data_IF_428245628890
#
_entry.id   IF_428245628890
#
_cell.length_a   1.000
_cell.length_b   1.000
_cell.length_c   1.000
_cell.angle_alpha   90.00
_cell.angle_beta   90.00
_cell.angle_gamma   90.00
#
_symmetry.space_group_name_H-M   'P 1'
#
loop_
_entity.id
_entity.type
_entity.pdbx_description
1 polymer ?
#
# COMPACT_ATOMS: atom_id res chain seq x y z
N UNK A 1 4.66 -2.99 3.11
CA UNK A 1 3.87 -3.17 1.75
C UNK A 1 4.19 -2.25 0.44
N UNK A 2 4.48 -2.86 -0.54
CA UNK A 2 4.38 -1.59 -1.58
C UNK A 2 4.00 -2.26 -3.00
N UNK A 3 3.45 -3.61 -3.20
CA UNK A 3 2.95 -3.91 -4.58
C UNK A 3 4.64 -4.51 -5.40
N UNK A 4 4.83 -3.40 -6.19
CA UNK A 4 6.30 -3.96 -6.94
C UNK A 4 7.53 -3.56 -6.16
N UNK A 5 7.26 -2.27 -5.49
CA UNK A 5 7.81 -1.09 -4.64
C UNK A 5 8.51 -2.09 -3.48
N UNK A 6 9.78 -1.91 -3.16
CA UNK A 6 10.56 -2.69 -1.68
C UNK A 6 10.45 -1.86 -0.59
N UNK A 7 10.64 -2.35 0.82
CA UNK A 7 10.74 -1.14 1.90
C UNK A 7 11.23 -2.08 2.96
N UNK A 8 11.62 -1.95 3.93
CA UNK A 8 12.45 -2.05 5.15
C UNK A 8 12.16 -1.07 6.16
N UNK A 9 11.88 -1.61 7.01
CA UNK A 9 12.48 -0.61 8.36
C UNK A 9 13.44 -1.26 9.67
N UNK A 10 14.43 -1.11 9.57
CA UNK A 10 15.62 -1.06 10.58
C UNK A 10 15.54 -0.35 11.96
N UNK A 11 15.74 -0.88 12.85
CA UNK A 11 16.36 -0.11 14.18
C UNK A 11 17.79 0.07 13.63
N UNK A 12 18.26 1.16 14.15
CA UNK A 12 19.89 2.29 14.12
C UNK A 12 20.34 2.20 15.10
N UNK A 13 21.50 2.28 15.53
CA UNK A 13 22.09 2.47 16.70
C UNK A 13 22.35 3.91 16.60
N UNK A 14 22.03 4.14 18.09
CA UNK A 14 21.22 5.87 17.91
C UNK A 14 19.94 6.12 18.34
N UNK A 15 18.98 5.14 18.58
CA UNK A 15 17.72 5.08 18.76
C UNK A 15 16.83 5.57 18.23
N UNK A 16 16.93 5.45 16.84
CA UNK A 16 15.97 5.76 15.62
C UNK A 16 15.73 4.76 14.69
N UNK A 17 14.61 4.63 14.07
CA UNK A 17 14.05 3.63 12.76
C UNK A 17 14.34 4.02 11.96
N UNK A 18 15.33 3.40 10.92
CA UNK A 18 15.43 3.55 8.86
C UNK A 18 14.58 3.27 8.35
N UNK A 19 13.52 3.69 8.05
CA UNK A 19 12.78 3.71 6.40
C UNK A 19 13.33 3.43 5.07
N UNK A 20 13.37 3.07 5.02
CA UNK A 20 14.25 2.72 3.27
C UNK A 20 13.75 1.82 2.28
N UNK A 21 13.90 2.51 1.03
CA UNK A 21 13.50 1.45 -0.17
C UNK A 21 13.61 2.25 -1.23
N UNK A 22 12.99 1.40 -2.62
CA UNK A 22 12.75 1.57 -3.90
C UNK A 22 11.57 2.06 -4.21
N UNK A 23 11.04 2.89 -4.67
CA UNK A 23 9.68 3.28 -5.35
C UNK A 23 9.49 2.75 -6.58
N UNK A 24 8.64 2.31 -7.07
CA UNK A 24 8.63 1.67 -8.73
C UNK A 24 7.17 2.37 -8.92
N UNK A 25 7.11 2.91 -10.10
CA UNK A 25 5.83 3.50 -10.50
C UNK A 25 4.94 2.34 -11.10
N UNK A 26 5.62 1.36 -11.86
CA UNK A 26 4.55 0.12 -12.12
C UNK A 26 4.35 -0.37 -10.70
N UNK A 27 2.96 -0.80 -10.84
CA UNK A 27 2.67 -1.72 -9.58
C UNK A 27 2.32 -1.05 -8.19
N UNK A 28 2.12 0.32 -8.22
CA UNK A 28 1.31 0.85 -7.20
C UNK A 28 2.15 2.01 -7.00
N UNK A 29 3.82 2.40 -7.00
CA UNK A 29 4.09 3.76 -6.77
C UNK A 29 4.31 3.90 -5.29
N UNK A 30 3.84 2.70 -4.39
CA UNK A 30 3.83 3.06 -2.92
C UNK A 30 5.10 2.18 -1.96
N UNK A 31 5.23 2.47 -0.76
CA UNK A 31 6.16 1.86 0.68
C UNK A 31 5.39 2.23 1.24
N UNK A 32 5.36 1.65 2.24
CA UNK A 32 4.30 1.82 3.73
C UNK A 32 5.15 0.58 4.51
N UNK A 33 5.18 1.46 6.18
CA UNK A 33 5.26 0.25 7.24
C UNK A 33 4.15 0.90 8.07
N UNK A 34 3.78 0.05 9.21
CA UNK A 34 2.50 0.38 10.62
C UNK A 34 3.17 -0.59 11.32
N UNK A 35 2.21 -0.12 12.52
CA UNK A 35 2.37 -1.16 13.90
C UNK A 35 1.94 -2.33 13.97
N UNK A 36 2.10 -2.99 14.32
CA UNK A 36 0.77 -4.22 15.03
C UNK A 36 -0.03 -3.85 15.51
N UNK A 37 -1.60 -3.48 15.33
CA UNK A 37 -2.91 -3.14 16.25
C UNK A 37 -1.84 -3.25 17.81
N UNK A 38 -2.27 -2.12 18.60
CA UNK A 38 -1.97 -2.42 19.50
C UNK A 38 -2.71 -3.06 20.35
N UNK A 39 -2.75 -4.02 21.59
CA UNK A 39 -2.78 -4.76 22.64
C UNK A 39 -4.34 -3.57 23.64
N UNK A 40 -4.01 -2.58 23.75
CA UNK A 40 -4.81 -1.69 24.24
C UNK A 40 -4.69 -0.56 23.26
N UNK A 41 -5.99 -0.08 23.41
CA UNK A 41 -6.09 1.73 21.85
C UNK A 41 -5.15 2.76 23.06
N UNK A 42 -4.95 3.22 22.30
CA UNK A 42 -4.13 4.90 22.76
C UNK A 42 -5.36 5.64 23.12
N UNK A 43 -5.74 6.50 23.91
CA UNK A 43 -6.70 7.09 24.45
C UNK A 43 -5.43 8.80 23.53
N UNK A 44 -6.00 9.09 22.56
CA UNK A 44 -5.35 9.93 22.54
C UNK A 44 -6.33 11.76 22.55
N UNK A 45 -7.52 11.51 23.49
CA UNK A 45 -8.73 13.07 22.99
C UNK A 45 -8.31 14.12 23.67
N UNK A 46 -7.35 13.95 24.32
CA UNK A 46 -6.74 15.04 25.23
C UNK A 46 -5.76 16.11 24.30
N UNK A 47 -5.19 15.65 23.08
CA UNK A 47 -3.97 15.64 22.21
C UNK A 47 -5.00 16.38 20.44
N UNK A 48 -3.89 16.96 19.97
CA UNK A 48 -4.05 17.74 18.71
C UNK A 48 -4.36 16.81 17.74
N UNK A 49 -2.86 16.40 18.02
CA UNK A 49 -2.36 15.30 17.06
C UNK A 49 -1.28 14.42 17.06
N UNK A 50 -0.78 14.05 16.05
CA UNK A 50 0.49 13.14 16.29
C UNK A 50 1.61 13.97 16.00
N UNK A 51 2.96 13.88 16.32
CA UNK A 51 4.12 14.54 16.44
C UNK A 51 5.21 13.63 15.55
N UNK A 52 5.58 13.81 14.53
CA UNK A 52 6.71 13.01 13.83
C UNK A 52 7.96 13.60 14.00
N UNK A 53 9.01 12.83 14.47
CA UNK A 53 10.29 13.59 14.47
C UNK A 53 11.11 12.50 13.59
N UNK A 54 11.34 13.07 12.54
CA UNK A 54 11.90 12.59 11.17
C UNK A 54 12.89 13.42 10.46
N UNK A 55 13.74 12.82 9.67
CA UNK A 55 14.31 13.36 8.66
C UNK A 55 14.67 12.59 7.72
N UNK A 56 14.25 13.25 6.21
CA UNK A 56 15.03 12.87 5.23
C UNK A 56 15.95 12.79 4.14
N UNK A 57 16.89 11.47 3.95
CA UNK A 57 18.09 11.08 3.89
C UNK A 57 18.47 10.81 2.35
N UNK A 58 17.66 10.89 1.49
CA UNK A 58 17.80 9.68 0.47
C UNK A 58 18.04 10.82 -0.96
N UNK A 59 17.15 12.22 -1.42
CA UNK A 59 17.27 12.56 -2.13
C UNK A 59 17.13 14.46 -1.55
N UNK A 60 17.51 14.85 -3.05
CA UNK A 60 16.89 16.81 -2.54
C UNK A 60 15.99 17.59 -2.56
N UNK A 61 15.22 16.69 -3.24
CA UNK A 61 14.20 17.16 -3.32
C UNK A 61 12.62 15.92 -3.02
N UNK A 62 11.68 15.95 -1.72
CA UNK A 62 11.05 15.85 -1.11
C UNK A 62 9.75 15.60 -1.67
N UNK A 63 9.04 16.61 -2.16
CA UNK A 63 8.25 17.15 -2.99
C UNK A 63 7.59 16.20 -4.09
N UNK A 64 8.66 15.64 -4.41
CA UNK A 64 7.95 14.67 -5.96
C UNK A 64 8.19 13.05 -4.99
N UNK A 65 7.31 12.65 -3.92
CA UNK A 65 6.84 11.94 -3.31
C UNK A 65 5.88 12.59 -1.93
N UNK A 66 4.77 12.02 -2.31
CA UNK A 66 3.50 11.86 -1.14
C UNK A 66 4.29 10.87 -0.21
N UNK A 67 4.07 11.79 1.18
CA UNK A 67 4.32 11.60 2.82
C UNK A 67 3.03 11.51 3.35
N UNK A 68 2.32 10.48 3.83
CA UNK A 68 1.42 10.10 4.56
C UNK A 68 1.52 9.37 6.12
N UNK A 69 0.69 10.03 6.76
CA UNK A 69 0.53 9.32 8.43
C UNK A 69 -0.78 8.27 8.04
N UNK A 70 -0.82 7.72 8.83
CA UNK A 70 -1.97 6.18 8.82
C UNK A 70 -2.23 6.09 9.48
N UNK A 71 -3.50 6.23 10.26
CA UNK A 71 -3.71 5.53 12.08
C UNK A 71 -5.45 4.72 11.44
N UNK A 72 -5.47 4.26 12.57
CA UNK A 72 -6.77 3.11 12.19
C UNK A 72 -7.33 3.68 13.51
N UNK A 73 -8.54 3.68 14.00
CA UNK A 73 -9.44 3.84 15.26
C UNK A 73 -10.41 2.78 15.13
N UNK A 74 -10.13 1.57 14.48
CA UNK A 74 -11.20 0.49 14.77
C UNK A 74 -10.07 -0.96 14.32
N UNK A 75 -10.67 -1.50 15.49
CA UNK A 75 -10.01 -2.74 15.01
C UNK A 75 -10.39 -4.02 14.00
N UNK A 76 -11.20 -3.70 13.06
CA UNK A 76 -11.29 -4.07 11.86
C UNK A 76 -10.41 -4.21 10.96
N UNK A 77 -10.13 -5.09 9.82
CA UNK A 77 -9.34 -5.05 9.02
C UNK A 77 -10.24 -4.11 7.94
N UNK A 78 -11.17 -3.59 8.51
CA UNK A 78 -11.79 -2.48 7.04
C UNK A 78 -11.05 -1.64 5.83
N UNK A 79 -11.62 -1.50 5.17
CA UNK A 79 -10.86 -1.22 4.16
C UNK A 79 -10.46 0.19 4.01
N UNK A 80 -10.74 0.94 5.17
CA UNK A 80 -10.78 2.49 5.60
C UNK A 80 -9.81 2.42 6.48
N UNK A 81 -8.94 3.51 6.01
CA UNK A 81 -7.93 4.01 7.23
C UNK A 81 -8.11 5.58 7.59
N UNK A 82 -7.64 5.82 7.92
CA UNK A 82 -7.34 7.65 8.48
C UNK A 82 -5.76 7.92 8.25
N UNK A 83 -5.92 9.05 6.99
CA UNK A 83 -4.72 9.66 6.25
C UNK A 83 -4.32 10.99 6.55
N UNK A 84 -3.30 11.57 6.63
CA UNK A 84 -3.47 12.86 6.24
C UNK A 84 -1.74 12.70 5.72
N UNK A 85 -1.83 13.88 4.47
CA UNK A 85 -0.77 14.32 4.01
C UNK A 85 0.58 14.99 4.97
N UNK A 86 2.03 15.00 4.68
CA UNK A 86 2.57 15.60 4.98
C UNK A 86 4.13 16.14 4.45
N UNK A 87 4.44 17.10 5.13
CA UNK A 87 5.90 17.57 4.06
C UNK A 87 6.99 17.38 4.83
N UNK A 88 7.57 16.83 4.11
CA UNK A 88 9.31 16.75 5.20
C UNK A 88 10.13 17.40 4.33
N UNK A 89 11.38 18.18 4.89
CA UNK A 89 12.04 19.11 4.32
C UNK A 89 13.37 18.16 3.62
N UNK A 90 13.46 18.93 2.56
CA UNK A 90 14.60 18.05 2.23
C UNK A 90 16.08 18.12 2.62
N UNK A 91 16.93 17.26 2.82
CA UNK A 91 18.27 17.09 3.94
C UNK A 91 19.54 18.18 3.30
N UNK A 92 19.51 18.87 4.33
CA UNK A 92 20.50 20.31 4.03
C UNK A 92 21.77 19.45 4.53
N UNK A 93 22.66 19.75 3.76
CA UNK A 93 24.00 18.66 3.77
C UNK A 93 23.78 17.25 4.11
N UNK A 94 24.94 16.83 4.53
CA UNK A 94 25.45 15.08 4.56
C UNK A 94 25.10 15.10 5.80
N UNK A 95 23.74 14.22 6.00
CA UNK A 95 22.43 13.54 7.23
C UNK A 95 21.54 13.93 7.45
N UNK A 96 20.68 15.19 7.05
CA UNK A 96 19.86 15.87 7.10
C UNK A 96 19.73 15.79 8.43
N UNK A 97 19.08 17.11 8.56
CA UNK A 97 18.20 17.50 9.83
C UNK A 97 17.25 17.00 10.68
N UNK A 98 16.62 17.14 11.69
CA UNK A 98 15.72 16.07 12.67
C UNK A 98 14.58 17.25 12.53
N UNK A 99 13.65 17.04 12.43
CA UNK A 99 11.99 18.17 11.76
C UNK A 99 11.01 17.43 12.85
N UNK A 100 9.97 18.31 13.50
CA UNK A 100 9.33 17.76 14.33
C UNK A 100 7.69 17.94 13.02
N UNK A 101 7.56 17.20 12.44
CA UNK A 101 6.11 17.32 12.17
C UNK A 101 4.62 17.11 12.48
N UNK A 102 4.13 17.89 12.60
CA UNK A 102 2.75 18.06 13.22
C UNK A 102 1.77 17.46 12.28
N UNK A 103 0.97 16.82 12.47
CA UNK A 103 0.01 16.34 12.03
C UNK A 103 -1.41 16.09 13.16
N UNK A 104 -2.57 17.72 12.51
CA UNK A 104 -3.18 17.42 13.58
C UNK A 104 -4.34 15.87 13.50
N UNK A 105 -5.12 16.01 14.08
CA UNK A 105 -6.53 14.94 14.22
C UNK A 105 -7.25 14.98 12.95
N UNK A 106 -7.80 16.56 13.37
CA UNK A 106 -8.37 17.41 12.62
C UNK A 106 -9.26 17.38 11.13
N UNK A 107 -7.34 17.17 10.45
CA UNK A 107 -6.96 17.01 9.40
C UNK A 107 -6.74 15.50 8.54
N UNK A 108 -7.46 14.46 9.44
CA UNK A 108 -7.39 13.08 9.24
C UNK A 108 -8.72 12.94 7.97
N UNK A 109 -8.06 12.33 7.26
CA UNK A 109 -9.37 11.90 6.29
C UNK A 109 -9.23 10.33 6.15
N UNK A 110 -10.93 9.90 6.42
CA UNK A 110 -10.81 8.62 5.78
C UNK A 110 -10.82 8.22 4.61
N UNK A 111 -10.07 6.71 4.28
CA UNK A 111 -10.04 6.76 2.70
C UNK A 111 -9.76 5.19 2.47
N UNK A 112 -10.22 4.74 1.23
CA UNK A 112 -9.62 3.50 0.66
C UNK A 112 -8.68 3.84 -0.64
N UNK A 113 -7.43 3.51 0.02
CA UNK A 113 -6.46 3.27 -0.66
C UNK A 113 -5.74 4.99 -0.50
N UNK A 114 -5.99 5.99 -2.07
CA UNK A 114 -5.64 7.44 -1.93
C UNK A 114 -7.20 8.15 -1.32
N UNK A 115 -8.10 7.62 -1.95
CA UNK A 115 -9.54 7.56 -2.37
C UNK A 115 -10.23 8.54 -1.27
N UNK A 116 -10.77 9.52 -0.81
CA UNK A 116 -11.55 10.18 0.20
C UNK A 116 -12.85 9.59 0.62
N UNK A 117 -13.29 9.13 1.85
CA UNK A 117 -14.63 8.69 1.79
C UNK A 117 -15.12 10.12 2.36
N UNK A 118 -16.35 10.51 1.80
CA UNK A 118 -17.13 11.63 1.75
C UNK A 118 -18.08 11.16 3.39
N UNK A 119 -18.55 10.18 2.90
CA UNK A 119 -19.44 9.36 4.19
C UNK A 119 -18.97 8.92 5.44
N UNK A 120 -17.56 9.39 5.28
CA UNK A 120 -17.05 8.25 6.47
C UNK A 120 -17.19 9.06 8.07
N UNK A 121 -17.56 8.40 9.31
CA UNK A 121 -17.46 8.77 10.32
C UNK A 121 -15.91 9.61 10.77
N UNK A 122 -16.19 10.56 11.35
CA UNK A 122 -14.70 11.46 12.10
C UNK A 122 -13.99 10.33 12.84
N UNK A 123 -12.65 10.81 13.03
CA UNK A 123 -11.51 9.79 13.31
C UNK A 123 -11.96 10.16 14.70
N UNK A 124 -11.83 8.91 15.51
CA UNK A 124 -12.11 8.80 16.79
C UNK A 124 -11.04 9.06 17.54
N UNK A 125 -10.09 9.91 18.29
CA UNK A 125 -9.21 9.82 18.69
C UNK A 125 -9.14 8.99 20.17
N UNK A 126 -10.00 8.61 20.76
CA UNK A 126 -9.87 7.86 22.17
C UNK A 126 -9.82 6.50 21.94
N UNK A 127 -9.46 6.32 20.48
CA UNK A 127 -9.00 4.80 19.96
C UNK A 127 -8.34 4.39 19.03
N UNK A 128 -6.93 5.01 19.50
CA UNK A 128 -5.74 4.71 18.69
C UNK A 128 -5.13 3.43 18.54
N UNK A 129 -5.24 2.65 17.36
CA UNK A 129 -5.02 1.49 17.61
C UNK A 129 -3.75 1.04 16.64
N UNK A 130 -3.87 1.58 15.54
CA UNK A 130 -2.18 1.49 14.51
C UNK A 130 -2.15 2.65 13.73
N UNK A 131 -0.44 3.06 14.03
CA UNK A 131 0.02 3.82 13.35
C UNK A 131 0.89 3.37 12.04
N UNK A 132 0.79 4.13 11.16
CA UNK A 132 2.10 3.78 10.45
C UNK A 132 2.16 5.03 9.33
N UNK A 133 3.02 4.94 7.96
CA UNK A 133 3.67 6.00 6.99
C UNK A 133 3.60 5.13 5.91
N UNK A 134 3.47 6.22 4.86
CA UNK A 134 3.12 6.00 3.60
C UNK A 134 3.81 6.90 2.90
N UNK A 135 5.09 6.48 2.52
CA UNK A 135 5.33 7.41 0.64
C UNK A 135 4.74 6.80 -0.58
N UNK A 136 4.22 7.82 -1.42
CA UNK A 136 3.52 7.02 -2.69
C UNK A 136 3.78 8.41 -3.93
N UNK A 137 3.42 7.87 -5.06
CA UNK A 137 2.72 8.78 -6.09
C UNK A 137 1.57 9.47 -6.23
N UNK A 138 0.56 8.93 -5.22
CA UNK A 138 -0.83 9.34 -5.06
C UNK A 138 -1.02 10.52 -4.13
N UNK A 139 -1.68 11.49 -4.22
CA UNK A 139 -1.94 12.51 -3.34
C UNK A 139 -3.14 11.97 -2.36
N UNK A 140 -3.67 12.45 -1.56
CA UNK A 140 -5.34 12.35 -0.82
C UNK A 140 -6.53 13.28 -1.48
N UNK A 141 -7.57 12.19 -2.46
CA UNK A 141 -8.39 13.69 -3.02
C UNK A 141 -9.22 12.22 -3.07
N UNK A 142 -10.67 13.30 -3.81
CA UNK A 142 -11.85 12.10 -3.67
C UNK A 142 -11.80 11.25 -5.07
N UNK A 143 -10.33 11.45 -6.04
CA UNK A 143 -10.13 10.45 -7.29
C UNK A 143 -8.88 10.12 -6.94
N UNK A 144 -8.43 8.89 -7.77
CA UNK A 144 -6.92 8.53 -7.90
C UNK A 144 -6.07 9.16 -8.03
N UNK A 145 -6.14 10.36 -7.98
CA UNK A 145 -4.96 11.58 -8.63
C UNK A 145 -3.38 11.30 -7.70
N UNK A 146 -2.51 11.47 -8.87
CA UNK A 146 -1.01 11.39 -8.52
C UNK A 146 -0.21 12.42 -8.83
N UNK A 147 0.70 12.91 -8.44
CA UNK A 147 1.65 13.84 -8.31
C UNK A 147 1.80 14.33 -9.49
N UNK A 148 2.21 15.30 -10.20
CA UNK A 148 3.06 15.73 -11.29
C UNK A 148 4.51 15.71 -10.87
N UNK A 149 4.86 14.85 -11.24
CA UNK A 149 6.20 14.41 -11.71
C UNK A 149 6.99 13.81 -10.43
N UNK A 150 6.05 12.73 -10.02
CA UNK A 150 6.58 11.56 -9.28
C UNK A 150 7.81 11.20 -9.25
N UNK A 151 9.07 11.08 -8.60
CA UNK A 151 10.00 10.69 -8.40
C UNK A 151 10.06 9.32 -7.82
N UNK A 152 10.18 8.18 -9.11
CA UNK A 152 10.61 6.79 -8.21
C UNK A 152 12.09 6.79 -7.92
N UNK A 153 12.32 5.60 -7.52
CA UNK A 153 13.90 5.27 -7.07
C UNK A 153 14.16 4.96 -5.75
N UNK A 154 15.27 5.26 -5.00
CA UNK A 154 15.96 4.81 -3.85
C UNK A 154 14.53 5.95 -3.13
N UNK A 155 14.46 5.41 -1.67
CA UNK A 155 14.33 6.67 -0.58
C UNK A 155 14.81 5.89 0.48
N UNK A 156 14.86 7.03 1.65
CA UNK A 156 15.79 6.83 3.05
C UNK A 156 15.21 7.52 3.57
N UNK A 157 14.27 7.69 5.04
CA UNK A 157 14.24 8.34 6.25
C UNK A 157 14.04 7.93 7.12
N UNK A 158 14.49 8.70 8.57
CA UNK A 158 14.85 8.29 9.83
C UNK A 158 13.56 8.76 10.15
N UNK A 159 13.09 8.03 11.76
CA UNK A 159 12.10 8.49 12.31
C UNK A 159 13.11 7.99 13.78
N UNK A 160 12.63 9.16 14.74
CA UNK A 160 13.05 8.88 16.25
C UNK A 160 12.19 9.03 17.04
N UNK A 161 10.90 9.17 16.63
CA UNK A 161 9.52 9.80 17.14
C UNK A 161 8.07 9.55 16.46
N UNK A 162 7.69 8.88 16.91
CA UNK A 162 5.68 8.96 16.62
C UNK A 162 5.34 9.06 17.67
N UNK A 163 4.92 10.61 18.50
CA UNK A 163 4.15 10.56 19.44
C UNK A 163 3.19 11.27 19.50
N UNK A 164 2.07 12.25 20.42
CA UNK A 164 1.35 12.57 20.41
C UNK A 164 1.93 14.14 21.14
N UNK A 165 0.84 15.00 20.58
CA UNK A 165 1.22 16.84 20.60
C UNK A 165 -0.17 17.30 21.29
N UNK A 166 -0.21 18.04 22.30
CA UNK A 166 -0.81 19.42 22.68
C UNK A 166 -0.29 20.54 22.18
N UNK A 167 -1.20 21.54 21.80
CA UNK A 167 -0.48 23.07 21.93
C UNK A 167 -0.87 23.77 23.29
N UNK A 168 -0.13 22.96 24.59
CA UNK A 168 -0.08 24.02 25.36
C UNK A 168 0.67 25.19 25.04
N UNK A 169 -0.07 26.28 25.87
CA UNK A 169 0.72 27.59 26.01
C UNK A 169 1.93 27.84 26.73
N UNK A 170 2.97 26.91 26.43
CA UNK A 170 3.94 26.57 27.58
C UNK A 170 4.68 25.33 27.63
N UNK A 171 5.81 25.40 26.83
CA UNK A 171 6.38 23.62 26.91
C UNK A 171 6.62 22.97 27.96
N UNK A 172 6.06 21.82 27.98
CA UNK A 172 6.24 20.76 28.81
C UNK A 172 6.56 19.71 28.02
N UNK A 173 7.74 18.51 27.80
CA UNK A 173 7.82 17.62 27.55
C UNK A 173 6.93 16.49 27.84
N UNK A 174 6.38 16.10 26.74
CA UNK A 174 5.28 14.93 26.89
C UNK A 174 5.76 13.81 27.66
N UNK A 175 5.35 13.07 28.76
CA UNK A 175 5.38 11.46 29.29
C UNK A 175 4.89 10.52 28.06
N UNK A 176 5.77 9.71 26.98
CA UNK A 176 6.05 9.13 26.12
C UNK A 176 5.24 7.64 26.39
N UNK A 177 3.69 7.42 26.84
CA UNK A 177 3.44 6.40 26.95
C UNK A 177 4.24 4.92 26.03
N UNK A 178 4.83 4.70 26.58
CA UNK A 178 4.94 3.13 25.64
C UNK A 178 3.98 2.20 25.42
N UNK A 179 3.86 1.92 23.73
CA UNK A 179 2.39 1.11 23.84
C UNK A 179 2.96 -0.57 23.92
N UNK A 180 1.62 -1.39 23.98
CA UNK A 180 1.96 -2.79 24.45
C UNK A 180 1.18 -3.23 22.89
N UNK A 181 1.96 -4.11 22.24
CA UNK A 181 1.63 -4.39 20.94
C UNK A 181 0.93 -5.66 20.93
N UNK A 182 0.21 -5.89 20.37
CA UNK A 182 -0.74 -7.71 20.44
C UNK A 182 0.72 -8.78 19.13
N UNK A 183 1.11 -9.40 19.89
CA UNK A 183 2.31 -10.11 18.99
C UNK A 183 1.74 -11.51 18.69
N UNK A 184 0.14 -11.91 18.80
CA UNK A 184 -0.55 -12.73 18.52
C UNK A 184 -0.36 -12.78 17.03
N UNK A 185 -0.14 -13.84 16.54
CA UNK A 185 -0.43 -13.90 14.51
C UNK A 185 -1.97 -14.27 14.72
N UNK A 186 -2.55 -12.97 13.96
CA UNK A 186 -4.49 -12.95 14.02
C UNK A 186 -4.40 -14.33 13.46
N UNK A 187 -4.84 -15.37 13.22
CA UNK A 187 -5.39 -16.65 13.06
C UNK A 187 -6.17 -15.95 11.59
N UNK A 188 -5.43 -16.43 10.38
CA UNK A 188 -6.39 -16.37 9.04
C UNK A 188 -7.29 -17.44 9.08
N UNK A 189 -8.37 -17.06 8.58
CA UNK A 189 -9.75 -17.66 8.22
C UNK A 189 -9.30 -18.93 7.39
N UNK A 190 -10.34 -20.04 7.73
CA UNK A 190 -9.93 -21.42 7.01
C UNK A 190 -10.12 -20.92 5.97
N UNK A 191 -10.53 -20.78 5.20
CA UNK A 191 -10.65 -19.96 3.67
C UNK A 191 -9.38 -19.50 2.87
N UNK A 192 -8.89 -18.93 3.76
CA UNK A 192 -7.62 -17.77 3.12
C UNK A 192 -6.46 -19.08 3.43
N UNK A 193 -6.53 -20.15 3.93
CA UNK A 193 -5.56 -20.94 4.57
C UNK A 193 -5.66 -22.03 3.15
N UNK A 194 -6.97 -22.34 2.62
CA UNK A 194 -6.95 -23.20 1.55
C UNK A 194 -6.41 -22.50 0.27
N UNK A 195 -7.34 -21.29 0.04
CA UNK A 195 -6.97 -20.64 -1.25
C UNK A 195 -5.25 -19.66 -0.72
N UNK A 196 -4.91 -19.77 -0.20
CA UNK A 196 -3.12 -18.71 -0.15
C UNK A 196 -2.22 -19.60 -1.09
N UNK A 197 -2.38 -20.89 -0.81
CA UNK A 197 -1.72 -21.32 -2.06
C UNK A 197 -1.94 -20.32 -3.67
N UNK A 198 -3.28 -20.59 -4.06
CA UNK A 198 -3.74 -20.35 -5.20
C UNK A 198 -3.51 -18.44 -5.68
N UNK A 199 -3.43 -17.86 -4.27
CA UNK A 199 -3.84 -16.40 -4.27
C UNK A 199 -1.94 -16.11 -4.48
N UNK A 200 -1.10 -17.18 -3.55
CA UNK A 200 0.27 -16.66 -3.84
C UNK A 200 0.70 -17.18 -5.40
N UNK A 201 0.13 -17.87 -6.02
CA UNK A 201 0.10 -18.72 -7.70
C UNK A 201 0.45 -17.23 -8.51
N UNK A 202 -1.16 -16.53 -8.17
CA UNK A 202 -1.79 -15.39 -9.11
C UNK A 202 -1.16 -14.38 -8.56
N UNK A 203 -0.76 -13.91 -7.37
CA UNK A 203 -0.76 -12.98 -7.14
C UNK A 203 0.60 -12.65 -6.50
N UNK A 204 1.95 -13.00 -6.17
CA UNK A 204 3.37 -13.32 -6.10
C UNK A 204 4.12 -11.84 -6.89
N UNK A 205 4.50 -11.40 -5.28
CA UNK A 205 5.03 -10.20 -6.30
C UNK A 205 6.06 -10.53 -7.05
N UNK A 206 7.43 -11.42 -7.28
CA UNK A 206 7.69 -12.19 -8.55
C UNK A 206 7.26 -11.87 -9.82
N UNK A 207 6.02 -12.56 -9.67
CA UNK A 207 5.42 -12.40 -10.97
C UNK A 207 4.88 -11.12 -11.41
N UNK A 208 4.34 -9.94 -10.59
CA UNK A 208 4.34 -8.79 -10.64
C UNK A 208 5.65 -7.90 -11.38
N UNK A 209 6.55 -8.09 -10.33
CA UNK A 209 8.14 -7.84 -11.01
C UNK A 209 8.17 -8.01 -12.16
N UNK A 210 8.12 -9.41 -12.47
CA UNK A 210 8.90 -10.12 -14.11
C UNK A 210 8.02 -9.33 -15.20
N UNK A 211 7.02 -8.87 -15.14
CA UNK A 211 5.60 -8.61 -15.62
C UNK A 211 5.66 -7.04 -16.11
N UNK A 212 6.30 -6.48 -14.93
CA UNK A 212 7.37 -4.62 -14.90
C UNK A 212 8.09 -4.96 -15.66
N UNK A 213 9.15 -5.84 -15.17
CA UNK A 213 10.77 -5.61 -16.51
C UNK A 213 10.38 -6.33 -18.00
N UNK A 214 8.92 -7.54 -17.88
CA UNK A 214 9.17 -7.26 -19.39
C UNK A 214 8.42 -6.33 -20.22
N UNK A 215 7.62 -5.61 -19.42
CA UNK A 215 6.70 -4.11 -20.50
C UNK A 215 8.15 -3.02 -20.46
N UNK A 216 8.76 -3.02 -19.50
CA UNK A 216 9.94 -1.68 -19.77
C UNK A 216 10.63 -2.71 -20.92
N UNK A 217 11.20 -3.91 -21.06
CA UNK A 217 12.36 -4.00 -21.96
C UNK A 217 11.89 -4.43 -23.85
N UNK A 218 10.04 -4.73 -23.50
CA UNK A 218 9.06 -4.24 -24.45
C UNK A 218 9.50 -2.42 -25.44
N UNK A 219 9.09 -2.03 -24.32
CA UNK A 219 8.87 -0.44 -24.63
C UNK A 219 10.22 0.18 -25.37
N UNK A 220 11.38 -0.23 -24.90
CA UNK A 220 12.64 -0.37 -24.98
C UNK A 220 13.42 -0.87 -25.89
N UNK A 221 13.14 -1.96 -26.42
CA UNK A 221 13.53 -2.82 -27.85
C UNK A 221 12.41 -2.88 -28.71
N UNK A 222 11.24 -2.10 -28.75
CA UNK A 222 10.43 -1.99 -29.69
C UNK A 222 9.78 -3.48 -30.54
N UNK A 223 10.50 -4.47 -29.77
CA UNK A 223 10.29 -6.22 -29.92
C UNK A 223 9.54 -7.06 -29.26
N UNK A 224 9.04 -7.80 -30.10
CA UNK A 224 7.58 -8.58 -30.07
C UNK A 224 8.27 -9.45 -28.40
N UNK A 225 6.98 -10.71 -27.84
CA UNK A 225 7.58 -11.27 -26.70
C UNK A 225 8.44 -11.77 -26.78
N UNK A 226 8.62 -13.19 -28.15
CA UNK A 226 9.74 -13.98 -28.34
C UNK A 226 11.25 -13.74 -27.98
N UNK A 227 11.09 -12.33 -29.17
CA UNK A 227 12.64 -11.62 -28.85
C UNK A 227 13.04 -11.28 -27.02
N UNK A 228 11.74 -10.98 -26.41
CA UNK A 228 12.43 -10.68 -24.89
C UNK A 228 12.69 -12.26 -24.10
N UNK A 229 11.67 -12.95 -24.33
CA UNK A 229 11.95 -14.37 -23.82
C UNK A 229 13.21 -14.90 -24.13
N UNK A 230 13.49 -14.66 -25.52
CA UNK A 230 14.71 -15.59 -25.98
C UNK A 230 16.36 -14.48 -25.24
N UNK A 231 16.26 -13.28 -24.91
CA UNK A 231 17.02 -13.02 -24.06
C UNK A 231 16.64 -13.02 -23.28
N UNK A 232 16.03 -13.42 -22.14
CA UNK A 232 15.82 -14.45 -20.64
C UNK A 232 16.33 -15.14 -20.84
N UNK A 233 15.95 -16.08 -21.67
CA UNK A 233 16.45 -17.61 -22.02
C UNK A 233 18.25 -17.44 -22.08
N UNK A 234 18.64 -16.47 -22.92
CA UNK A 234 20.04 -16.47 -23.03
C UNK A 234 20.73 -15.84 -22.14
N UNK A 235 20.36 -15.17 -21.27
CA UNK A 235 21.01 -14.02 -20.05
C UNK A 235 21.14 -15.47 -19.06
N UNK A 236 20.06 -16.42 -19.14
CA UNK A 236 20.08 -17.04 -17.93
C UNK A 236 21.26 -18.60 -18.08
N UNK A 237 21.08 -18.54 -19.69
CA UNK A 237 21.92 -20.38 -20.11
C UNK A 237 23.28 -19.87 -20.05
N UNK A 238 23.90 -18.10 -19.85
CA UNK A 238 24.81 -17.84 -19.52
C UNK A 238 25.26 -17.91 -17.66
N UNK A 239 24.37 -17.98 -17.01
CA UNK A 239 24.85 -17.86 -15.99
C UNK A 239 24.28 -19.37 -15.03
N UNK A 240 23.68 -20.13 -15.34
CA UNK A 240 23.38 -21.09 -14.94
C UNK A 240 23.52 -22.52 -15.69
N UNK A 241 23.89 -22.38 -17.16
CA UNK A 241 23.70 -23.06 -18.14
C UNK A 241 22.44 -23.48 -18.68
N UNK A 242 22.69 -24.18 -19.92
CA UNK A 242 21.46 -23.96 -21.26
C UNK A 242 20.67 -25.07 -20.58
N UNK A 243 20.97 -26.21 -19.87
CA UNK A 243 19.69 -27.31 -19.26
C UNK A 243 19.33 -26.64 -18.12
N UNK A 244 19.30 -26.04 -17.33
CA UNK A 244 19.07 -25.22 -16.14
C UNK A 244 18.37 -24.18 -16.33
N UNK A 245 18.67 -23.62 -17.74
CA UNK A 245 17.75 -22.82 -18.26
C UNK A 245 16.89 -22.97 -18.68
N UNK A 246 16.47 -24.15 -19.49
CA UNK A 246 15.72 -24.85 -20.07
C UNK A 246 14.23 -25.06 -19.37
N UNK A 247 14.94 -25.63 -17.98
CA UNK A 247 14.27 -26.26 -17.01
C UNK A 247 13.46 -25.13 -15.95
N UNK A 248 14.30 -24.16 -16.08
CA UNK A 248 14.12 -23.06 -15.70
C UNK A 248 12.49 -22.35 -16.60
N UNK A 249 12.75 -22.31 -18.01
CA UNK A 249 12.00 -21.85 -18.68
C UNK A 249 10.88 -22.80 -18.84
N UNK A 250 10.95 -23.84 -19.00
CA UNK A 250 9.33 -24.75 -18.98
C UNK A 250 9.34 -24.68 -17.69
N UNK A 251 9.37 -25.36 -16.76
CA UNK A 251 8.74 -24.53 -15.28
C UNK A 251 8.21 -23.27 -14.92
N UNK A 252 8.53 -22.51 -15.61
CA UNK A 252 7.78 -21.28 -16.06
C UNK A 252 6.30 -21.12 -16.84
N UNK A 253 6.84 -21.55 -18.13
CA UNK A 253 5.74 -21.89 -18.95
C UNK A 253 4.87 -22.72 -18.46
N UNK A 254 4.98 -23.73 -17.42
CA UNK A 254 3.77 -24.78 -16.44
C UNK A 254 3.20 -23.94 -15.92
N UNK A 255 3.79 -23.19 -15.19
CA UNK A 255 3.55 -22.02 -14.06
C UNK A 255 2.38 -21.17 -14.93
N UNK A 256 3.14 -20.42 -15.68
CA UNK A 256 2.20 -19.38 -16.23
C UNK A 256 1.12 -19.73 -17.07
N UNK A 257 0.79 -21.15 -17.09
CA UNK A 257 0.10 -21.77 -18.39
C UNK A 257 -1.08 -22.55 -17.43
N UNK A 258 -0.57 -22.69 -16.03
CA UNK A 258 -1.89 -23.54 -14.92
C UNK A 258 -2.52 -22.12 -14.43
N UNK A 259 -1.71 -21.03 -14.05
CA UNK A 259 -2.15 -19.69 -13.56
C UNK A 259 -3.72 -19.37 -15.21
N UNK A 260 -2.66 -19.36 -16.17
CA UNK A 260 -4.20 -18.79 -17.31
C UNK A 260 -5.54 -19.89 -17.29
N UNK A 261 -5.17 -21.45 -16.97
CA UNK A 261 -6.29 -22.37 -17.05
C UNK A 261 -7.06 -21.78 -15.59
N UNK A 262 -6.55 -22.07 -14.50
CA UNK A 262 -7.24 -21.40 -12.75
C UNK A 262 -7.80 -20.02 -13.37
N UNK A 263 -7.18 -19.29 -13.97
CA UNK A 263 -7.89 -17.92 -14.21
C UNK A 263 -9.04 -17.84 -15.28
N UNK A 264 -9.01 -18.86 -16.20
CA UNK A 264 -10.49 -19.10 -16.79
C UNK A 264 -11.51 -19.48 -16.01
N UNK A 265 -10.87 -20.99 -15.80
CA UNK A 265 -11.64 -21.70 -14.92
C UNK A 265 -12.85 -20.63 -13.98
N UNK A 266 -11.62 -19.84 -12.96
CA UNK A 266 -12.35 -18.94 -12.02
C UNK A 266 -13.78 -17.84 -13.08
N UNK A 267 -13.05 -17.35 -14.06
CA UNK A 267 -13.67 -16.34 -14.62
C UNK A 267 -15.13 -17.32 -15.04
N UNK A 268 -15.09 -18.11 -15.46
CA UNK A 268 -16.19 -18.65 -16.07
C UNK A 268 -16.72 -19.71 -15.43
N UNK A 269 -16.72 -20.31 -14.23
CA UNK A 269 -17.18 -20.79 -13.26
C UNK A 269 -17.84 -19.74 -12.24
N UNK A 270 -17.09 -18.41 -12.09
CA UNK A 270 -17.10 -17.85 -10.97
C UNK A 270 -18.09 -16.42 -11.27
N UNK A 271 -17.12 -15.29 -12.25
CA UNK A 271 -17.21 -14.17 -12.28
C UNK A 271 -18.54 -13.88 -13.59
N UNK A 272 -18.49 -15.07 -14.57
CA UNK A 272 -19.78 -15.01 -15.67
C UNK A 272 -21.10 -15.07 -15.29
N UNK A 273 -21.71 -16.31 -14.03
CA UNK A 273 -22.39 -16.65 -12.78
C UNK A 273 -23.13 -15.61 -12.63
N UNK A 274 -22.17 -15.07 -11.17
CA UNK A 274 -22.06 -13.98 -10.97
C UNK A 274 -22.71 -12.80 -11.50
N UNK A 275 -21.93 -12.26 -12.40
CA UNK A 275 -21.97 -11.03 -13.29
C UNK A 275 -23.69 -11.28 -13.69
N UNK A 276 -24.30 -12.33 -14.22
CA UNK A 276 -25.38 -12.67 -14.89
C UNK A 276 -26.44 -12.44 -13.73
N UNK A 277 -26.28 -12.54 -12.50
CA UNK A 277 -27.29 -12.93 -11.41
C UNK A 277 -27.72 -11.74 -10.69
N UNK A 278 -26.30 -10.56 -10.96
CA UNK A 278 -26.63 -9.39 -10.69
C UNK A 278 -27.22 -8.39 -11.76
N UNK A 279 -27.00 -8.98 -13.16
CA UNK A 279 -27.81 -8.16 -14.24
C UNK A 279 -29.30 -8.90 -13.84
N UNK A 280 -29.35 -9.82 -13.63
CA UNK A 280 -31.16 -10.52 -13.58
C UNK A 280 -31.98 -9.42 -12.26
N UNK A 281 -31.05 -9.43 -11.60
CA UNK A 281 -31.26 -8.68 -10.29
C UNK A 281 -31.33 -7.50 -10.29
N UNK A 282 -30.69 -6.55 -11.19
CA UNK A 282 -30.81 -5.00 -11.66
C UNK A 282 -32.13 -4.97 -12.60
N UNK A 283 -32.91 -6.02 -12.90
CA UNK A 283 -33.73 -5.92 -14.03
C UNK A 283 -34.98 -6.26 -13.51
N UNK A 284 -35.15 -7.13 -12.42
CA UNK A 284 -35.95 -7.56 -11.97
C UNK A 284 -36.72 -5.78 -10.66
N UNK A 285 -35.30 -5.34 -10.43
CA UNK A 285 -35.39 -4.40 -9.43
C UNK A 285 -35.63 -3.18 -10.00
N UNK A 286 -35.35 -2.53 -11.20
CA UNK A 286 -35.92 -1.50 -12.36
C UNK A 286 -37.21 -1.96 -13.47
N UNK A 287 -37.51 -3.15 -13.48
CA UNK A 287 -38.73 -3.48 -14.14
C UNK A 287 -39.90 -3.23 -13.15
N UNK A 288 -39.99 -2.76 -12.07
CA UNK A 288 -40.87 -2.86 -10.94
C UNK A 288 -41.49 -1.10 -11.04
N UNK A 289 -40.67 -0.17 -11.60
CA UNK A 289 -40.66 0.84 -11.90
C UNK A 289 -41.65 1.66 -12.99
N UNK A 290 -41.58 1.24 -13.84
CA UNK A 290 -42.40 1.01 -15.46
C UNK A 290 -43.74 0.27 -14.85
N UNK A 291 -44.18 -0.09 -14.28
CA UNK A 291 -45.65 -0.56 -14.07
C UNK A 291 -46.42 0.28 -12.71
N UNK A 292 -46.09 1.17 -12.36
CA UNK A 292 -46.97 1.63 -11.28
C UNK A 292 -47.12 3.01 -11.83
N UNK A 293 -46.51 3.96 -12.97
CA UNK A 293 -46.68 4.90 -13.60
C UNK A 293 -48.21 5.02 -15.05
N UNK A 294 -48.60 3.73 -14.87
CA UNK A 294 -49.86 3.00 -16.08
C UNK A 294 -50.44 3.04 -14.89
N UNK A 295 -50.86 3.08 -13.71
CA UNK A 295 -52.09 2.88 -12.98
C UNK A 295 -52.23 3.95 -12.53
N UNK A 296 -51.74 5.08 -12.49
CA UNK A 296 -52.37 6.51 -12.25
C UNK A 296 -52.50 7.33 -13.37
N UNK A 297 -52.77 7.28 -14.47
CA UNK A 297 -53.54 7.93 -15.63
C UNK A 297 -54.74 7.61 -16.20
#
# INVERSE_FOLDING_TARGET
MGGVSKSTLTDKAGGYMNFQGILREEGGGFCGFRTSPLALPIDGSTFDGVILRCRFKSDKDSSRRTFKLTIRDDGTRGEYVFQQMFNVPPPKGEGGEWHDIMVPFKDLKAVRGPVINPNAKPFNASNILQVGVVISKFIISETMDTIEDFRPGFFSMDFKEIGLYSVSEGGGGGEVLAPSFNDSPQKKSPLLKVLGPLFKLVFSETSRRRRAAYLKLRERSGKGWWHIAALGFQARAKNYGPLNALLTFAARMSKDGLKFAVGWTLKVAIFYPCRSIFRLKKRLTSGGKEGEESKAA
#
